data_IF_933105947467
#
_entry.id   IF_933105947467
#
_cell.length_a   1.000
_cell.length_b   1.000
_cell.length_c   1.000
_cell.angle_alpha   90.00
_cell.angle_beta   90.00
_cell.angle_gamma   90.00
#
_symmetry.space_group_name_H-M   'P 1'
#
loop_
_entity.id
_entity.type
_entity.pdbx_description
1 polymer ?
#
# COMPACT_ATOMS: atom_id res chain seq x y z
N UNK A 1 -24.79 -16.65 5.91
CA UNK A 1 -24.35 -16.10 4.62
C UNK A 1 -22.65 -16.91 4.12
N UNK A 2 -23.02 -17.62 2.84
CA UNK A 2 -21.41 -18.05 3.62
C UNK A 2 -20.39 -17.30 1.62
N UNK A 3 -19.82 -16.44 2.08
CA UNK A 3 -18.88 -16.06 0.81
C UNK A 3 -17.76 -16.59 0.10
N UNK A 4 -16.91 -17.94 1.08
CA UNK A 4 -15.80 -18.55 0.42
C UNK A 4 -15.87 -19.65 0.98
N UNK A 5 -16.39 -20.70 1.54
CA UNK A 5 -16.70 -22.35 2.21
C UNK A 5 -16.51 -22.20 3.41
N UNK A 6 -16.01 -20.46 3.91
CA UNK A 6 -15.66 -20.84 5.07
C UNK A 6 -17.20 -20.36 6.15
N UNK A 7 -17.34 -20.88 7.00
CA UNK A 7 -18.86 -20.25 7.91
C UNK A 7 -18.81 -19.50 9.11
N UNK A 8 -18.73 -18.21 8.19
CA UNK A 8 -19.19 -16.91 9.24
C UNK A 8 -20.18 -17.38 10.61
N UNK A 9 -19.40 -18.17 11.45
CA UNK A 9 -19.88 -18.27 13.03
C UNK A 9 -19.55 -16.80 13.87
N UNK A 10 -20.12 -16.60 14.88
CA UNK A 10 -19.68 -16.08 16.30
C UNK A 10 -18.31 -16.49 16.67
N UNK A 11 -18.66 -17.75 16.70
CA UNK A 11 -17.39 -18.35 17.23
C UNK A 11 -15.72 -18.17 16.55
N UNK A 12 -15.86 -17.97 15.20
CA UNK A 12 -14.87 -17.64 14.06
C UNK A 12 -13.79 -16.23 14.38
N UNK A 13 -15.41 -15.34 14.87
CA UNK A 13 -15.39 -13.82 14.66
C UNK A 13 -14.24 -13.68 16.63
N UNK A 14 -15.11 -14.01 17.83
CA UNK A 14 -14.14 -14.22 18.87
C UNK A 14 -13.07 -14.65 18.51
N UNK A 15 -12.85 -16.33 17.87
CA UNK A 15 -11.70 -16.91 17.72
C UNK A 15 -10.35 -15.86 16.58
N UNK A 16 -10.88 -15.34 16.28
CA UNK A 16 -9.76 -13.94 15.34
C UNK A 16 -10.24 -12.98 15.88
N UNK A 17 -10.15 -12.86 17.27
CA UNK A 17 -10.86 -11.33 17.73
C UNK A 17 -9.58 -10.54 18.00
N UNK A 18 -8.36 -10.90 17.82
CA UNK A 18 -6.99 -10.38 18.05
C UNK A 18 -6.69 -10.12 17.20
N UNK A 19 -6.55 -11.14 16.00
CA UNK A 19 -5.96 -10.41 14.29
C UNK A 19 -7.35 -9.25 13.72
N UNK A 20 -8.06 -10.11 13.99
CA UNK A 20 -9.50 -8.65 13.75
C UNK A 20 -9.25 -7.05 14.45
N UNK A 21 -8.83 -7.01 15.48
CA UNK A 21 -8.55 -5.89 16.39
C UNK A 21 -7.00 -5.20 15.80
N UNK A 22 -6.26 -5.76 15.55
CA UNK A 22 -4.81 -5.47 14.76
C UNK A 22 -4.95 -5.03 13.92
N UNK A 23 -5.43 -5.57 12.57
CA UNK A 23 -5.69 -4.89 11.71
C UNK A 23 -6.61 -4.40 11.37
N UNK A 24 -7.61 -3.78 12.00
CA UNK A 24 -8.57 -2.61 12.34
C UNK A 24 -8.09 -1.70 13.02
N UNK A 25 -7.49 -1.53 14.37
CA UNK A 25 -6.97 -0.41 14.81
C UNK A 25 -5.60 0.21 14.76
N UNK A 26 -4.29 -0.99 14.52
CA UNK A 26 -3.32 -0.54 14.49
C UNK A 26 -3.22 -0.30 12.55
N UNK A 27 -3.28 -1.31 11.82
CA UNK A 27 -2.71 -1.24 10.71
C UNK A 27 -3.67 -0.35 9.64
N UNK A 28 -5.52 -0.45 10.44
CA UNK A 28 -5.90 0.48 9.28
C UNK A 28 -6.14 2.17 9.92
N UNK A 29 -6.39 2.52 11.55
CA UNK A 29 -6.35 3.23 12.18
C UNK A 29 -5.22 4.37 12.18
N UNK A 30 -4.09 3.56 13.66
CA UNK A 30 -3.34 4.30 13.48
C UNK A 30 -2.41 4.43 11.99
N UNK A 31 -2.11 3.15 11.70
CA UNK A 31 -0.92 3.45 10.49
C UNK A 31 -1.55 4.26 9.63
N UNK A 32 -2.71 4.74 9.31
CA UNK A 32 -3.46 5.62 7.81
C UNK A 32 -3.55 7.23 8.74
N UNK A 33 -3.82 7.44 9.81
CA UNK A 33 -3.55 8.46 10.74
C UNK A 33 -2.13 8.71 10.73
N UNK A 34 -1.35 7.98 11.03
CA UNK A 34 0.13 8.71 11.12
C UNK A 34 0.23 8.78 9.95
N UNK A 35 -0.04 8.01 8.57
CA UNK A 35 0.31 8.42 7.03
C UNK A 35 0.23 9.68 6.37
N UNK A 36 -1.44 10.10 7.03
CA UNK A 36 -1.89 11.53 6.87
C UNK A 36 -1.64 12.51 7.65
N UNK A 37 -1.16 12.32 8.93
CA UNK A 37 -0.65 13.34 9.31
C UNK A 37 1.17 13.72 8.94
N UNK A 38 1.70 12.54 8.53
CA UNK A 38 2.82 12.32 8.45
C UNK A 38 3.21 13.39 6.45
N UNK A 39 2.05 13.33 5.80
CA UNK A 39 1.90 13.98 4.17
C UNK A 39 0.91 15.05 4.66
N UNK A 40 0.50 15.94 5.44
CA UNK A 40 0.00 16.91 5.92
C UNK A 40 0.71 17.97 5.42
N UNK A 41 1.92 18.28 5.19
CA UNK A 41 2.44 19.13 4.48
C UNK A 41 3.73 18.72 3.32
N UNK A 42 3.39 17.76 2.99
CA UNK A 42 4.02 17.04 1.62
C UNK A 42 3.19 17.84 0.10
N UNK A 43 3.86 17.62 -0.66
CA UNK A 43 3.52 18.01 -2.29
C UNK A 43 2.92 16.74 -2.46
N UNK A 44 1.87 16.71 -3.18
CA UNK A 44 1.11 15.61 -4.05
C UNK A 44 1.83 14.62 -4.62
N UNK A 45 2.64 15.63 -5.31
CA UNK A 45 3.91 14.48 -6.36
C UNK A 45 5.12 13.48 -5.59
N UNK A 46 5.05 14.30 -3.87
CA UNK A 46 5.73 13.83 -3.18
C UNK A 46 5.30 12.67 -2.19
N UNK A 47 4.03 12.92 -1.98
CA UNK A 47 3.16 12.10 -1.60
C UNK A 47 2.32 11.24 -2.39
N UNK A 48 2.51 11.24 -2.91
CA UNK A 48 1.89 10.10 -4.16
C UNK A 48 3.14 8.76 -4.18
N UNK A 49 4.49 9.51 -3.71
CA UNK A 49 5.93 8.51 -4.57
C UNK A 49 5.77 8.02 -3.05
N UNK A 50 5.65 8.34 -2.02
CA UNK A 50 5.64 7.81 -0.66
C UNK A 50 4.67 6.95 -0.86
N UNK A 51 3.01 6.96 -0.87
CA UNK A 51 2.01 6.31 -1.01
C UNK A 51 2.33 4.50 -2.03
N UNK A 52 3.21 4.88 -2.99
CA UNK A 52 3.72 4.14 -4.12
C UNK A 52 4.68 3.25 -3.46
N UNK A 53 5.67 3.43 -2.87
CA UNK A 53 6.55 2.85 -2.25
C UNK A 53 6.67 1.82 -0.90
N UNK A 54 4.97 2.48 -0.32
CA UNK A 54 3.92 1.63 0.39
C UNK A 54 4.11 0.18 0.39
N UNK A 55 4.03 0.14 -0.74
CA UNK A 55 3.82 -1.56 -1.35
C UNK A 55 5.14 -1.94 -1.39
N UNK A 56 5.96 -1.60 -1.80
CA UNK A 56 7.32 -1.96 -1.60
C UNK A 56 7.61 -2.95 -0.10
N UNK A 57 7.57 -1.91 0.58
CA UNK A 57 7.96 -1.91 2.16
C UNK A 57 6.92 -2.61 2.56
N UNK A 58 6.00 -2.98 2.30
CA UNK A 58 4.85 -4.06 2.65
C UNK A 58 5.01 -5.61 2.19
N UNK A 59 5.88 -5.61 0.95
CA UNK A 59 6.72 -6.89 0.23
C UNK A 59 6.96 -7.62 0.94
N UNK A 60 8.75 -6.36 0.89
CA UNK A 60 9.43 -6.43 2.05
C UNK A 60 9.01 -6.80 3.59
N UNK A 61 8.48 -6.62 4.24
CA UNK A 61 8.18 -6.83 5.52
C UNK A 61 7.08 -8.16 5.42
N UNK A 62 6.70 -8.65 4.68
CA UNK A 62 6.08 -9.77 4.18
C UNK A 62 7.75 -10.53 4.47
N UNK A 63 7.76 -10.28 3.39
CA UNK A 63 9.37 -11.43 3.00
C UNK A 63 10.41 -11.94 4.44
N UNK A 64 10.03 -10.33 5.36
CA UNK A 64 11.14 -10.37 6.40
C UNK A 64 10.10 -11.38 7.56
N UNK A 65 9.27 -10.45 7.77
CA UNK A 65 8.69 -10.83 9.17
C UNK A 65 7.50 -12.14 8.91
N UNK A 66 6.72 -12.65 8.23
CA UNK A 66 6.08 -13.48 8.13
C UNK A 66 6.90 -14.70 7.19
N UNK A 67 7.88 -14.64 6.85
CA UNK A 67 8.94 -16.22 6.29
C UNK A 67 8.65 -16.42 4.91
N UNK A 68 7.41 -15.31 3.96
CA UNK A 68 7.18 -15.94 3.18
C UNK A 68 8.13 -16.21 1.79
N UNK A 69 8.22 -16.83 0.73
CA UNK A 69 9.82 -17.10 0.57
C UNK A 69 9.18 -16.37 -1.01
N UNK A 70 9.97 -14.60 -1.04
CA UNK A 70 9.25 -14.06 -2.73
C UNK A 70 9.96 -15.04 -3.44
N UNK A 71 9.03 -15.72 -4.23
CA UNK A 71 9.54 -16.47 -5.76
C UNK A 71 9.93 -15.33 -6.87
N UNK A 72 10.84 -15.83 -8.08
CA UNK A 72 11.02 -14.69 -8.92
C UNK A 72 10.23 -14.24 -9.23
N UNK A 73 8.40 -14.22 -9.57
CA UNK A 73 7.92 -14.08 -10.16
C UNK A 73 7.48 -12.63 -8.88
N UNK A 74 7.27 -12.39 -8.24
CA UNK A 74 7.20 -11.77 -7.16
C UNK A 74 7.93 -10.89 -7.08
N UNK A 75 9.12 -10.81 -7.03
CA UNK A 75 10.53 -10.51 -7.06
C UNK A 75 10.49 -9.25 -8.31
N UNK A 76 9.74 -9.86 -9.53
CA UNK A 76 10.11 -9.21 -10.79
C UNK A 76 8.95 -8.23 -10.93
N UNK A 77 7.79 -8.68 -10.38
CA UNK A 77 6.47 -7.83 -10.04
C UNK A 77 6.64 -6.98 -9.51
N UNK A 78 7.40 -6.87 -8.11
CA UNK A 78 7.94 -5.76 -7.36
C UNK A 78 8.56 -4.84 -7.84
N UNK A 79 9.62 -5.31 -8.90
CA UNK A 79 10.89 -4.48 -9.54
C UNK A 79 10.06 -3.81 -10.92
N UNK A 80 8.68 -4.37 -11.36
CA UNK A 80 8.10 -3.54 -12.15
C UNK A 80 7.21 -2.47 -11.31
N UNK A 81 6.66 -2.58 -10.55
CA UNK A 81 6.12 -1.69 -9.46
C UNK A 81 6.88 -0.56 -9.28
N UNK A 82 8.19 -0.65 -8.79
CA UNK A 82 9.12 0.19 -8.28
C UNK A 82 9.63 1.12 -9.55
N UNK A 83 9.74 0.41 -10.30
CA UNK A 83 10.31 0.84 -11.97
C UNK A 83 9.28 1.72 -12.23
N UNK A 84 7.83 1.28 -12.54
CA UNK A 84 6.60 2.19 -12.59
C UNK A 84 6.16 3.35 -11.67
N UNK A 85 6.46 3.27 -10.54
CA UNK A 85 6.73 4.32 -9.51
C UNK A 85 7.53 5.41 -9.75
N UNK A 86 8.89 5.00 -10.07
CA UNK A 86 10.02 6.21 -10.21
C UNK A 86 9.73 6.82 -11.76
N UNK A 87 9.53 6.02 -13.12
CA UNK A 87 8.84 6.81 -14.16
C UNK A 87 8.10 7.54 -14.06
N UNK A 88 6.72 7.30 -13.27
CA UNK A 88 5.72 8.28 -13.19
C UNK A 88 6.20 9.52 -12.21
N UNK A 89 7.45 10.04 -11.76
CA UNK A 89 7.44 11.02 -10.78
C UNK A 89 8.68 11.53 -11.46
N UNK A 90 8.86 10.88 -12.95
CA UNK A 90 9.13 11.93 -14.14
C UNK A 90 8.33 13.07 -14.34
N UNK A 91 9.37 14.27 -13.97
CA UNK A 91 8.07 15.66 -14.20
C UNK A 91 7.34 15.79 -15.42
N UNK A 92 6.02 15.40 -15.61
CA UNK A 92 5.10 15.94 -17.13
C UNK A 92 4.80 17.22 -17.14
N UNK A 93 6.35 18.21 -16.77
CA UNK A 93 6.74 19.54 -16.74
C UNK A 93 7.25 19.68 -18.61
N UNK A 94 7.99 18.12 -18.88
CA UNK A 94 7.88 18.40 -20.70
C UNK A 94 6.45 18.32 -21.59
N UNK A 95 5.66 18.10 -20.99
CA UNK A 95 4.29 17.42 -21.73
C UNK A 95 3.32 18.39 -21.98
N UNK A 96 2.97 19.19 -20.87
CA UNK A 96 2.20 20.03 -20.97
C UNK A 96 2.68 21.63 -20.92
N UNK A 97 3.71 22.46 -21.89
CA UNK A 97 3.92 23.75 -22.07
C UNK A 97 2.47 24.08 -23.59
N UNK A 98 1.21 23.54 -23.88
CA UNK A 98 0.57 23.84 -24.88
C UNK A 98 -0.96 24.29 -24.35
N UNK A 99 -1.05 25.51 -23.85
CA UNK A 99 -2.31 26.01 -23.87
C UNK A 99 -2.18 27.41 -24.20
N UNK A 100 -1.59 28.34 -24.95
CA UNK A 100 -2.30 29.58 -25.01
C UNK A 100 -3.62 29.79 -25.44
N UNK A 101 -4.09 30.30 -24.88
CA UNK A 101 -5.49 30.89 -25.50
C UNK A 101 -5.81 31.80 -24.09
N UNK A 102 -5.61 33.37 -25.37
CA UNK A 102 -6.35 34.65 -24.67
C UNK A 102 -7.16 34.81 -23.48
#
# INVERSE_FOLDING_TARGET
MVLTGESLTWQAVTATAVPLLYAGIVSSGVAYALQIIGQEGVPPTEASMLLSMEMVFGALSGALFLGEAMTARELTGAAIMFAGVLAAQVPGRILWYRRPSR
#
